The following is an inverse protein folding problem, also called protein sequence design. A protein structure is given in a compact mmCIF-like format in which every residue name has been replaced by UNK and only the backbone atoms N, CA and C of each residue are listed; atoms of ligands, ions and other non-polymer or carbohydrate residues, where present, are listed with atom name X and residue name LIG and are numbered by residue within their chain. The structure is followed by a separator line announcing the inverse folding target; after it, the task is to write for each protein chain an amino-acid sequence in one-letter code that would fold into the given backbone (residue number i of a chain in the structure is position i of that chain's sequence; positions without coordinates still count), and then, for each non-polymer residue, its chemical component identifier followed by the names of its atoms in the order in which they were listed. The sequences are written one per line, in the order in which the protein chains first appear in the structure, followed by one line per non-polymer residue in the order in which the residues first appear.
data_IF_842495574006
#
_entry.id   IF_842495574006
#
_cell.length_a   1.000
_cell.length_b   1.000
_cell.length_c   1.000
_cell.angle_alpha   90.00
_cell.angle_beta   90.00
_cell.angle_gamma   90.00
#
_symmetry.space_group_name_H-M   'P 1'
#
loop_
_entity.id
_entity.type
_entity.pdbx_description
1 polymer ?
#
# COMPACT_ATOMS: atom_id res chain seq x y z
N UNK A 1 -16.48 5.21 40.69
CA UNK A 1 -17.01 6.41 39.88
C UNK A 1 -15.58 6.44 38.78
N UNK A 2 -14.58 7.15 39.63
CA UNK A 2 -13.62 7.78 38.62
C UNK A 2 -12.78 6.87 38.41
N UNK A 3 -12.11 5.63 38.81
CA UNK A 3 -11.48 4.44 38.12
C UNK A 3 -12.51 3.46 36.89
N UNK A 4 -13.79 3.58 37.31
CA UNK A 4 -14.06 2.51 36.21
C UNK A 4 -14.26 3.46 34.93
N UNK A 5 -14.51 4.85 35.00
CA UNK A 5 -14.75 5.70 33.85
C UNK A 5 -12.78 5.94 33.15
N UNK A 6 -11.98 5.85 34.41
CA UNK A 6 -11.09 5.36 33.57
C UNK A 6 -10.36 4.81 32.61
N UNK A 7 -10.94 3.16 33.71
CA UNK A 7 -10.95 2.41 32.95
C UNK A 7 -11.49 2.20 31.00
N UNK A 8 -12.67 3.11 31.37
CA UNK A 8 -13.46 2.75 30.12
C UNK A 8 -12.67 3.46 29.11
N UNK A 9 -12.29 5.02 29.69
CA UNK A 9 -11.64 5.99 28.66
C UNK A 9 -10.42 5.27 28.00
N UNK A 10 -9.90 4.44 28.77
CA UNK A 10 -8.00 3.88 28.42
C UNK A 10 -8.60 2.57 27.04
N UNK A 11 -9.55 1.85 27.59
CA UNK A 11 -10.20 1.14 26.42
C UNK A 11 -10.92 1.35 25.18
N UNK A 12 -11.53 2.56 25.20
CA UNK A 12 -11.94 3.61 23.90
C UNK A 12 -10.32 3.81 23.24
N UNK A 13 -9.34 4.54 24.09
CA UNK A 13 -8.05 5.36 23.33
C UNK A 13 -7.63 3.87 22.35
N UNK A 14 -7.26 2.61 23.37
CA UNK A 14 -6.62 1.36 22.75
C UNK A 14 -7.47 1.12 21.31
N UNK A 15 -8.97 0.80 21.42
CA UNK A 15 -9.53 0.48 20.19
C UNK A 15 -9.09 1.43 19.03
N UNK A 16 -9.11 3.08 19.02
CA UNK A 16 -9.47 4.06 18.46
C UNK A 16 -7.81 3.80 17.59
N UNK A 17 -6.57 4.06 18.78
CA UNK A 17 -5.62 3.44 18.35
C UNK A 17 -5.18 2.35 17.32
N UNK A 18 -5.93 1.38 17.51
CA UNK A 18 -5.63 0.29 16.76
C UNK A 18 -6.34 0.16 15.31
N UNK A 19 -8.11 1.02 15.21
CA UNK A 19 -8.23 1.87 13.80
C UNK A 19 -7.23 2.61 13.26
N UNK A 20 -7.16 3.33 13.79
CA UNK A 20 -6.21 4.62 13.31
C UNK A 20 -5.08 3.56 12.64
N UNK A 21 -4.51 2.42 13.23
CA UNK A 21 -3.23 2.17 12.68
C UNK A 21 -3.27 0.73 11.26
N UNK A 22 -4.88 0.32 11.45
CA UNK A 22 -5.35 -0.37 9.82
C UNK A 22 -5.78 0.80 8.74
N UNK A 23 -6.46 1.38 8.68
CA UNK A 23 -6.47 2.69 8.31
C UNK A 23 -5.33 3.42 7.70
N UNK A 24 -4.51 3.96 8.21
CA UNK A 24 -3.27 4.23 8.16
C UNK A 24 -2.33 3.18 7.11
N UNK A 25 -2.18 2.39 7.35
CA UNK A 25 -1.73 1.12 7.04
C UNK A 25 -2.14 1.25 5.17
N UNK A 26 -3.79 0.44 5.63
CA UNK A 26 -4.74 0.33 3.81
C UNK A 26 -4.40 1.59 2.81
N UNK A 27 -4.26 2.84 3.82
CA UNK A 27 -4.35 4.01 3.17
C UNK A 27 -3.07 4.37 2.26
N UNK A 28 -1.76 3.82 3.10
CA UNK A 28 -0.32 4.11 2.45
C UNK A 28 -0.26 3.25 0.47
N UNK A 29 -1.24 1.71 1.73
CA UNK A 29 -0.77 0.57 -0.21
C UNK A 29 -2.04 0.85 -0.74
N UNK A 30 -3.19 1.76 -0.66
CA UNK A 30 -3.50 2.20 -1.71
C UNK A 30 -3.32 3.29 -2.59
N UNK A 31 -2.20 3.85 -2.01
CA UNK A 31 -1.10 4.99 -2.91
C UNK A 31 -0.40 4.49 -3.78
N UNK A 32 0.27 3.39 -2.72
CA UNK A 32 1.43 2.49 -3.36
C UNK A 32 0.86 1.67 -4.90
N UNK A 33 -0.78 0.73 -4.71
CA UNK A 33 -1.23 0.73 -5.79
C UNK A 33 -1.75 1.46 -6.91
N UNK A 34 -1.91 2.93 -6.85
CA UNK A 34 -2.57 4.12 -7.53
C UNK A 34 -0.83 4.49 -8.31
N UNK A 35 0.12 3.64 -7.90
CA UNK A 35 1.35 4.26 -8.69
C UNK A 35 1.97 5.34 -7.70
N UNK A 36 1.49 6.20 -6.52
CA UNK A 36 1.53 7.26 -5.50
C UNK A 36 2.32 7.02 -4.57
N UNK A 37 3.75 7.75 -4.24
CA UNK A 37 4.34 7.19 -3.57
C UNK A 37 4.02 7.99 -2.18
N UNK A 38 3.37 7.55 -0.82
CA UNK A 38 3.08 7.94 0.10
C UNK A 38 4.20 8.92 0.81
N UNK A 39 5.33 8.63 0.78
CA UNK A 39 6.55 9.72 1.29
C UNK A 39 6.53 11.11 0.70
N UNK A 40 6.96 11.07 -0.87
CA UNK A 40 7.41 12.18 -1.57
C UNK A 40 6.02 12.64 -2.73
N UNK A 41 5.33 11.97 -2.50
CA UNK A 41 4.11 12.59 -3.18
C UNK A 41 4.27 12.09 -4.90
N UNK A 42 5.39 11.88 -5.13
CA UNK A 42 5.51 11.51 -6.73
C UNK A 42 3.81 10.69 -7.25
N UNK A 43 4.05 10.66 -8.65
CA UNK A 43 2.98 9.77 -9.33
C UNK A 43 3.26 10.20 -11.30
N UNK A 44 3.25 8.60 -11.19
CA UNK A 44 3.66 8.22 -12.87
C UNK A 44 3.44 9.78 -13.70
N UNK A 45 4.15 9.77 -14.44
CA UNK A 45 4.32 10.93 -15.32
C UNK A 45 3.89 10.50 -16.79
N UNK A 46 2.88 10.91 -17.33
CA UNK A 46 2.26 10.47 -18.77
C UNK A 46 2.74 12.06 -20.02
N UNK A 47 3.42 11.43 -20.81
CA UNK A 47 3.85 12.34 -21.78
C UNK A 47 3.03 12.36 -23.07
N UNK A 48 2.47 12.73 -23.81
CA UNK A 48 2.22 12.68 -25.48
C UNK A 48 2.88 12.81 -25.94
N UNK A 49 3.82 12.71 -27.30
CA UNK A 49 4.11 12.79 -28.31
C UNK A 49 3.37 13.21 -29.87
N UNK A 50 3.20 14.20 -29.93
CA UNK A 50 2.35 14.68 -30.62
C UNK A 50 3.23 14.06 -32.82
N UNK A 51 4.61 14.21 -32.91
CA UNK A 51 5.46 13.75 -34.07
C UNK A 51 5.29 12.49 -34.55
N UNK A 52 5.39 11.28 -33.21
CA UNK A 52 5.10 10.25 -33.29
C UNK A 52 3.68 9.59 -32.48
N UNK A 53 2.46 10.46 -32.22
CA UNK A 53 1.19 9.50 -31.83
C UNK A 53 1.43 8.53 -30.78
N UNK A 54 2.38 9.06 -30.12
CA UNK A 54 2.49 7.46 -28.91
C UNK A 54 2.93 8.74 -27.49
N UNK A 55 1.98 7.85 -26.28
CA UNK A 55 1.90 8.58 -24.73
C UNK A 55 3.44 7.21 -23.93
N UNK A 56 3.69 7.79 -23.77
CA UNK A 56 4.75 7.09 -22.54
C UNK A 56 4.39 7.97 -21.19
N UNK A 57 3.72 6.67 -21.06
CA UNK A 57 3.92 6.12 -19.10
C UNK A 57 5.41 6.68 -18.60
N UNK A 58 6.19 7.05 -17.60
CA UNK A 58 7.08 6.51 -17.12
C UNK A 58 6.55 5.86 -15.16
N UNK A 59 6.64 5.51 -14.95
CA UNK A 59 5.98 4.49 -13.32
C UNK A 59 7.37 4.96 -12.61
N UNK A 60 6.77 6.02 -11.56
CA UNK A 60 7.68 6.41 -10.41
C UNK A 60 7.90 4.54 -9.52
N UNK A 61 6.78 4.02 -9.28
CA UNK A 61 6.73 2.94 -8.09
C UNK A 61 6.93 1.90 -9.41
N UNK A 62 8.12 1.04 -8.50
CA UNK A 62 8.15 -0.46 -9.30
C UNK A 62 7.62 -1.46 -7.79
N UNK A 63 6.25 -2.25 -8.47
CA UNK A 63 6.10 -2.85 -7.97
C UNK A 63 6.55 -4.76 -8.33
N UNK A 64 7.29 -5.38 -7.35
CA UNK A 64 8.28 -6.69 -7.19
C UNK A 64 7.00 -7.89 -6.66
N UNK A 65 6.98 -8.77 -6.93
CA UNK A 65 6.37 -9.86 -6.08
C UNK A 65 7.69 -10.70 -5.31
N UNK A 66 7.64 -10.38 -4.39
CA UNK A 66 8.89 -11.19 -3.79
C UNK A 66 8.54 -12.87 -3.25
N UNK A 67 7.51 -12.60 -2.91
CA UNK A 67 7.15 -14.17 -2.28
C UNK A 67 5.63 -14.39 -2.54
N UNK A 68 5.61 -15.44 -3.00
CA UNK A 68 4.46 -16.07 -3.40
C UNK A 68 3.94 -17.51 -2.17
N UNK A 69 2.90 -17.59 -2.14
CA UNK A 69 2.33 -18.41 -0.65
C UNK A 69 1.35 -19.13 -1.63
N UNK A 70 1.21 -19.16 -2.21
CA UNK A 70 0.73 -20.39 -3.55
C UNK A 70 -0.71 -20.39 -2.57
N UNK A 71 -1.16 -21.08 -2.67
CA UNK A 71 -2.74 -21.58 -2.48
C UNK A 71 -3.33 -20.98 -1.15
N UNK A 72 -2.39 -20.30 -0.34
CA UNK A 72 -2.71 -18.99 0.40
C UNK A 72 -3.48 -18.00 -0.20
N UNK A 73 -3.46 -18.13 -1.15
CA UNK A 73 -3.75 -16.60 -1.52
C UNK A 73 -3.03 -15.34 -1.30
N UNK A 74 -1.81 -15.37 -0.63
CA UNK A 74 -1.02 -14.30 -0.45
C UNK A 74 0.55 -14.27 -1.02
N UNK A 75 0.42 -13.10 -1.33
CA UNK A 75 1.62 -12.47 -2.24
C UNK A 75 2.36 -11.56 -1.53
N UNK A 76 3.61 -11.37 -1.09
CA UNK A 76 4.20 -10.62 -0.83
C UNK A 76 4.82 -9.31 -1.72
N UNK A 77 4.36 -8.52 -1.75
CA UNK A 77 4.81 -7.52 -3.08
C UNK A 77 5.43 -6.27 -2.39
N UNK A 78 6.77 -6.34 -2.61
CA UNK A 78 7.57 -5.41 -2.77
C UNK A 78 7.43 -4.09 -3.52
N UNK A 79 7.15 -2.85 -2.79
CA UNK A 79 6.44 -1.31 -4.07
C UNK A 79 8.12 -0.65 -3.62
N UNK A 80 9.16 -0.15 -4.68
CA UNK A 80 10.07 0.77 -4.21
C UNK A 80 9.68 1.96 -5.22
N UNK A 81 10.08 3.01 -4.75
CA UNK A 81 9.52 4.43 -5.72
C UNK A 81 10.99 4.66 -5.73
N UNK A 82 11.49 5.20 -7.15
CA UNK A 82 12.62 5.21 -8.21
C UNK A 82 12.64 6.96 -7.64
N UNK A 83 11.79 7.75 -7.24
CA UNK A 83 12.14 9.06 -6.75
C UNK A 83 13.04 9.19 -5.51
N UNK A 84 12.54 8.77 -4.50
CA UNK A 84 13.02 8.48 -2.77
C UNK A 84 13.69 7.19 -2.57
N UNK A 85 13.79 6.36 -3.29
CA UNK A 85 14.54 4.79 -2.55
C UNK A 85 13.59 4.15 -1.48
N UNK A 86 12.35 5.09 -1.56
CA UNK A 86 11.33 3.97 -0.29
C UNK A 86 11.40 2.72 -0.92
N UNK A 87 11.36 1.89 -0.14
CA UNK A 87 11.18 0.24 -0.36
C UNK A 87 10.11 -0.14 1.17
N UNK A 88 9.12 -0.98 0.48
CA UNK A 88 8.00 -1.16 1.44
C UNK A 88 7.13 -2.49 0.91
N UNK A 89 6.99 -3.45 2.12
CA UNK A 89 6.41 -4.92 1.76
C UNK A 89 5.30 -4.96 2.17
N UNK A 90 4.34 -5.95 1.48
CA UNK A 90 2.99 -5.58 1.47
C UNK A 90 2.27 -7.09 1.05
N UNK A 91 1.31 -7.81 2.16
CA UNK A 91 1.11 -8.92 1.59
C UNK A 91 -0.15 -8.83 1.54
N UNK A 92 -0.59 -8.98 0.24
CA UNK A 92 -1.84 -8.22 -0.44
C UNK A 92 -2.41 -10.05 -0.71
N UNK A 93 -3.51 -10.01 -1.32
CA UNK A 93 -4.45 -11.33 -1.85
C UNK A 93 -3.55 -11.03 -2.88
N UNK A 94 -3.20 -12.40 -3.56
CA UNK A 94 -2.94 -12.72 -5.10
C UNK A 94 -3.90 -13.80 -5.60
N UNK A 95 -4.14 -13.71 -6.65
CA UNK A 95 -4.67 -14.36 -7.53
C UNK A 95 -4.37 -16.17 -7.36
N UNK A 96 -5.01 -16.56 -6.51
CA UNK A 96 -4.63 -17.90 -5.96
C UNK A 96 -5.22 -19.20 -6.99
N UNK A 97 -4.35 -19.22 -7.95
CA UNK A 97 -5.12 -20.16 -9.44
C UNK A 97 -4.80 -21.66 -8.50
N UNK A 98 -5.04 -22.33 -7.78
CA UNK A 98 -5.54 -23.36 -7.21
C UNK A 98 -6.51 -23.81 -7.73
N UNK A 99 -6.33 -24.31 -8.61
CA UNK A 99 -7.99 -25.46 -9.42
C UNK A 99 -7.87 -26.48 -8.10
N UNK A 100 -9.58 -26.20 -7.54
CA UNK A 100 -9.98 -27.21 -6.91
C UNK A 100 -10.03 -27.90 -8.06
#
# INVERSE_FOLDING_TARGET
MQTLIFLLLTFLIVIFSILLYVKNKHSRVDKLNKGICPSCGDKAKTFYDDRTRSTFKVDVISARVLKNHGCSGLNDIEYTCKTCGLKEVYSQSGSSNCSV
#
